data_IF_223376662830
#
_entry.id   IF_223376662830
#
_cell.length_a   1.000
_cell.length_b   1.000
_cell.length_c   1.000
_cell.angle_alpha   90.00
_cell.angle_beta   90.00
_cell.angle_gamma   90.00
#
_symmetry.space_group_name_H-M   'P 1'
#
loop_
_entity.id
_entity.type
_entity.pdbx_description
1 polymer ?
#
# COMPACT_ATOMS: atom_id res chain seq x y z
N UNK A 1 -12.47 -7.82 9.40
CA UNK A 1 -12.77 -6.87 8.65
C UNK A 1 -11.00 -7.43 7.89
N UNK A 2 -11.09 -7.74 6.30
CA UNK A 2 -10.11 -7.91 5.45
C UNK A 2 -8.97 -6.42 5.82
N UNK A 3 -7.49 -7.02 5.45
CA UNK A 3 -6.63 -6.29 5.83
C UNK A 3 -6.72 -4.66 5.11
N UNK A 4 -7.01 -4.97 3.62
CA UNK A 4 -7.53 -3.89 2.97
C UNK A 4 -8.78 -3.12 3.18
N UNK A 5 -9.43 -3.50 4.22
CA UNK A 5 -11.36 -2.64 4.46
C UNK A 5 -10.15 -2.34 5.82
N UNK A 6 -9.81 -2.70 6.71
CA UNK A 6 -8.70 -1.65 7.83
C UNK A 6 -8.18 -0.59 6.97
N UNK A 7 -6.97 -1.04 6.05
CA UNK A 7 -6.41 0.10 5.69
C UNK A 7 -7.14 1.08 5.25
N UNK A 8 -8.47 0.86 4.63
CA UNK A 8 -9.37 2.40 3.85
C UNK A 8 -10.36 3.04 5.14
N UNK A 9 -10.33 2.16 6.07
CA UNK A 9 -10.70 3.17 7.73
C UNK A 9 -9.60 3.53 8.00
N UNK A 10 -8.35 3.40 7.69
CA UNK A 10 -7.31 4.15 8.50
C UNK A 10 -6.79 5.27 7.38
N UNK A 11 -6.86 5.16 6.80
CA UNK A 11 -7.37 6.22 5.36
C UNK A 11 -8.33 7.37 5.01
N UNK A 12 -9.55 6.87 5.44
CA UNK A 12 -10.64 7.54 6.20
C UNK A 12 -10.28 8.45 7.44
N UNK A 13 -9.80 7.97 8.31
CA UNK A 13 -9.31 8.70 9.85
C UNK A 13 -8.89 9.36 9.43
N UNK A 14 -8.14 9.40 8.54
CA UNK A 14 -6.59 10.59 8.15
C UNK A 14 -6.58 11.57 7.13
N UNK A 15 -8.89 11.79 6.61
CA UNK A 15 -8.61 12.39 5.79
C UNK A 15 -8.56 11.97 4.41
N UNK A 16 -7.89 11.16 4.04
CA UNK A 16 -7.24 10.90 2.46
C UNK A 16 -8.17 10.37 1.81
N UNK A 17 -8.22 10.50 0.61
CA UNK A 17 -9.24 9.90 -0.81
C UNK A 17 -9.07 8.13 -0.60
N UNK A 18 -9.56 7.67 -1.00
CA UNK A 18 -9.74 5.99 -1.62
C UNK A 18 -8.45 5.59 -1.42
N UNK A 19 -7.97 4.77 -1.05
CA UNK A 19 -6.69 4.03 -1.78
C UNK A 19 -6.72 3.30 -2.84
N UNK A 20 -8.17 2.61 -2.72
CA UNK A 20 -8.65 1.48 -4.49
C UNK A 20 -7.32 0.48 -4.08
N UNK A 21 -7.36 -0.51 -5.18
CA UNK A 21 -7.00 -1.31 -5.23
C UNK A 21 -6.42 -1.91 -6.72
N UNK A 22 -5.96 -2.92 -7.28
CA UNK A 22 -5.37 -3.06 -8.55
C UNK A 22 -5.07 -4.37 -8.81
N UNK A 23 -5.43 -5.10 -9.80
CA UNK A 23 -4.85 -6.16 -10.28
C UNK A 23 -4.24 -6.39 -11.16
N UNK A 24 -2.67 -6.57 -10.86
CA UNK A 24 -1.50 -6.76 -12.26
C UNK A 24 -1.54 -8.37 -12.70
N UNK A 25 -0.75 -8.15 -13.91
CA UNK A 25 -0.06 -9.61 -14.31
C UNK A 25 1.46 -9.40 -13.63
N UNK A 26 1.68 -9.08 -13.02
CA UNK A 26 3.26 -8.98 -12.23
C UNK A 26 3.84 -10.05 -10.56
N UNK A 27 4.25 -10.52 -10.44
CA UNK A 27 4.61 -10.80 -8.93
C UNK A 27 5.37 -10.03 -8.69
N UNK A 28 5.11 -10.39 -7.22
CA UNK A 28 6.20 -9.97 -6.04
C UNK A 28 6.56 -10.77 -4.44
N UNK A 29 7.05 -10.42 -3.31
CA UNK A 29 7.26 -11.38 -2.30
C UNK A 29 5.81 -11.41 -1.34
N UNK A 30 5.33 -10.68 -1.93
CA UNK A 30 3.52 -10.78 -1.16
C UNK A 30 2.82 -11.87 -1.84
N UNK A 31 3.37 -12.17 -3.31
CA UNK A 31 2.68 -13.92 -3.89
C UNK A 31 3.14 -14.56 -2.11
N UNK A 32 4.72 -14.36 -2.54
CA UNK A 32 5.31 -16.01 -1.80
C UNK A 32 4.86 -16.04 -0.33
N UNK A 33 4.47 -14.80 0.09
CA UNK A 33 3.92 -14.82 1.68
C UNK A 33 2.91 -15.06 1.55
N UNK A 34 1.58 -15.19 0.81
CA UNK A 34 0.56 -15.20 0.84
C UNK A 34 0.55 -16.55 0.95
N UNK A 35 1.22 -17.44 -0.71
CA UNK A 35 1.54 -18.72 -0.71
C UNK A 35 1.88 -19.67 0.63
N UNK A 36 2.65 -18.92 1.71
CA UNK A 36 2.79 -19.57 3.04
C UNK A 36 1.34 -19.46 3.69
N UNK A 37 0.63 -18.60 3.80
CA UNK A 37 -0.31 -18.62 4.26
C UNK A 37 -0.62 -17.39 5.21
N UNK A 38 0.12 -16.36 5.06
CA UNK A 38 0.22 -14.91 5.37
C UNK A 38 -1.08 -14.19 5.06
N UNK A 39 -1.31 -13.18 6.02
CA UNK A 39 -2.52 -11.87 5.22
C UNK A 39 -1.19 -11.32 4.51
N UNK A 40 -1.65 -10.90 3.48
CA UNK A 40 -0.31 -9.67 2.44
C UNK A 40 -1.67 -8.53 2.44
N UNK A 41 -0.90 -7.38 2.18
CA UNK A 41 -1.54 -6.16 1.30
C UNK A 41 -0.31 -5.68 0.57
N UNK A 42 -0.19 -5.82 -0.60
CA UNK A 42 0.89 -5.26 -1.33
C UNK A 42 1.04 -3.84 -2.23
N UNK A 43 1.53 -3.23 -2.79
CA UNK A 43 1.28 -1.86 -3.64
C UNK A 43 1.59 -1.09 -2.57
N UNK A 44 1.96 -0.62 -1.29
CA UNK A 44 1.59 0.03 -0.06
C UNK A 44 2.87 1.44 -0.40
N UNK A 45 4.25 1.15 -1.10
CA UNK A 45 4.72 1.75 -1.49
C UNK A 45 4.76 3.38 -2.57
N UNK A 46 5.69 3.64 -2.51
CA UNK A 46 5.69 5.00 -3.27
C UNK A 46 4.81 5.19 -4.58
N UNK A 47 3.74 5.76 -5.16
CA UNK A 47 3.10 6.37 -6.22
C UNK A 47 4.47 6.78 -6.99
N UNK A 48 3.92 5.60 -8.62
CA UNK A 48 5.41 5.89 -9.97
C UNK A 48 4.96 5.47 -10.53
N UNK A 49 5.78 5.52 -11.72
CA UNK A 49 5.87 4.88 -13.11
C UNK A 49 6.91 4.73 -13.54
N UNK A 50 6.72 4.10 -14.40
CA UNK A 50 8.41 3.51 -15.10
C UNK A 50 9.27 2.55 -14.78
N UNK A 51 8.56 1.77 -13.53
CA UNK A 51 9.45 1.05 -12.83
C UNK A 51 10.58 -0.09 -13.80
N UNK A 52 11.86 0.14 -13.13
CA UNK A 52 12.74 -0.30 -14.60
C UNK A 52 13.54 -0.20 -15.93
N UNK A 53 12.51 1.59 -16.06
CA UNK A 53 13.16 2.12 -17.01
C UNK A 53 13.89 3.53 -16.75
N UNK A 54 14.23 4.25 -17.73
CA UNK A 54 15.18 5.18 -17.34
C UNK A 54 14.50 6.59 -16.87
N UNK A 55 13.10 6.69 -17.18
CA UNK A 55 12.26 7.66 -17.22
C UNK A 55 11.32 6.97 -15.72
N UNK A 56 11.89 5.64 -15.16
CA UNK A 56 11.19 5.78 -13.50
C UNK A 56 11.79 6.90 -12.48
N UNK A 57 9.94 7.20 -12.20
CA UNK A 57 9.82 8.75 -11.05
C UNK A 57 8.89 8.20 -10.23
N UNK A 58 9.06 8.58 -9.41
CA UNK A 58 7.65 8.61 -7.52
C UNK A 58 7.08 10.18 -7.96
N UNK A 59 5.97 10.68 -7.21
CA UNK A 59 5.11 11.55 -7.09
C UNK A 59 6.00 12.16 -5.60
N UNK A 60 6.49 13.03 -5.88
CA UNK A 60 7.18 13.46 -4.48
C UNK A 60 5.69 14.22 -3.62
N UNK A 61 4.32 15.03 -4.17
CA UNK A 61 3.41 14.88 -3.18
C UNK A 61 2.88 13.92 -2.53
N UNK A 62 3.26 12.83 -2.86
CA UNK A 62 2.11 11.74 -2.36
C UNK A 62 3.47 11.08 -1.16
N UNK A 63 4.63 11.18 -0.53
CA UNK A 63 5.08 10.79 -0.12
C UNK A 63 5.04 10.78 1.63
N UNK A 64 4.64 11.47 1.78
CA UNK A 64 4.07 12.72 3.26
C UNK A 64 2.83 11.90 3.36
N UNK A 65 2.07 12.11 2.70
CA UNK A 65 0.55 11.30 3.28
C UNK A 65 0.76 9.66 2.97
N UNK A 66 1.32 8.92 2.22
CA UNK A 66 1.98 7.06 1.80
C UNK A 66 2.74 6.85 3.33
N UNK A 67 3.41 7.81 3.51
CA UNK A 67 4.19 7.56 5.43
C UNK A 67 3.33 8.00 6.58
N UNK A 68 2.66 8.96 6.37
CA UNK A 68 1.78 8.95 7.66
C UNK A 68 0.41 7.77 7.42
N UNK A 69 -0.14 7.34 6.47
CA UNK A 69 -0.92 6.07 6.25
C UNK A 69 -0.26 4.88 6.58
N UNK A 70 0.51 4.61 6.38
CA UNK A 70 1.64 3.14 6.44
C UNK A 70 2.16 3.49 7.94
N UNK A 71 2.21 4.16 8.62
CA UNK A 71 2.40 4.57 10.05
C UNK A 71 1.28 4.20 10.35
N UNK A 72 0.13 5.06 10.62
CA UNK A 72 -1.53 4.95 11.04
C UNK A 72 -1.57 3.47 11.08
N UNK A 73 -1.17 2.61 9.90
CA UNK A 73 -2.38 1.74 9.59
C UNK A 73 -1.06 -0.22 10.49
N UNK A 74 0.26 0.16 10.42
CA UNK A 74 0.85 -0.50 11.57
C UNK A 74 0.54 -0.22 12.83
N UNK A 75 0.67 0.78 13.31
CA UNK A 75 -0.22 0.95 14.69
C UNK A 75 -1.87 0.47 14.64
N UNK A 76 -2.41 0.54 13.82
CA UNK A 76 -3.91 0.10 14.09
C UNK A 76 -3.67 -1.51 13.85
N UNK A 77 -2.62 -2.28 13.76
CA UNK A 77 -2.73 -3.52 13.22
C UNK A 77 -1.73 -3.79 14.66
N UNK A 78 -0.81 -3.22 15.55
CA UNK A 78 -0.44 -3.76 16.91
C UNK A 78 -1.48 -3.39 17.95
N UNK A 79 -2.55 -3.05 17.88
CA UNK A 79 -3.75 -2.96 19.06
C UNK A 79 -4.68 -4.23 19.14
#
# INVERSE_FOLDING_TARGET
MALYEKLETVAASLALPKIGNASVGGASDGNIAAAAGAKVLDGLGAEGLGAHAPSEFIKISTVEPRIKLINAFINELLK
#
